data_IF_049082784831
#
_entry.id   IF_049082784831
#
_cell.length_a   1.000
_cell.length_b   1.000
_cell.length_c   1.000
_cell.angle_alpha   90.00
_cell.angle_beta   90.00
_cell.angle_gamma   90.00
#
_symmetry.space_group_name_H-M   'P 1'
#
loop_
_entity.id
_entity.type
_entity.pdbx_description
1 polymer ?
#
# COMPACT_ATOMS: atom_id res chain seq x y z
N UNK A 1 17.39 -2.55 9.21
CA UNK A 1 16.87 -2.36 7.71
C UNK A 1 15.61 -2.74 7.51
N UNK A 2 14.66 -3.65 7.65
CA UNK A 2 13.37 -3.81 7.08
C UNK A 2 12.69 -2.52 6.55
N UNK A 3 12.87 -1.79 7.73
CA UNK A 3 11.99 -0.20 6.73
C UNK A 3 12.03 0.67 5.95
N UNK A 4 13.33 0.23 5.58
CA UNK A 4 13.68 0.87 4.44
C UNK A 4 13.12 0.82 2.60
N UNK A 5 13.10 -0.28 3.12
CA UNK A 5 12.71 -1.47 2.07
C UNK A 5 11.27 -1.11 1.45
N UNK A 6 10.60 -0.39 2.54
CA UNK A 6 9.05 -0.09 2.14
C UNK A 6 8.53 1.35 1.67
N UNK A 7 9.48 1.90 1.41
CA UNK A 7 9.09 3.10 1.06
C UNK A 7 9.26 3.42 -0.70
N UNK A 8 8.82 3.85 -1.30
CA UNK A 8 8.39 3.96 -2.31
C UNK A 8 7.73 2.44 -3.25
N UNK A 9 7.73 1.36 -2.31
CA UNK A 9 7.41 0.21 -2.65
C UNK A 9 5.60 0.39 -3.39
N UNK A 10 6.06 -0.49 -4.22
CA UNK A 10 4.46 -0.54 -5.15
C UNK A 10 3.59 -1.71 -4.55
N UNK A 11 2.01 -1.28 -4.32
CA UNK A 11 0.71 -2.69 -4.09
C UNK A 11 -0.13 -2.72 -4.96
N UNK A 12 -0.67 -3.51 -4.79
CA UNK A 12 -2.11 -3.78 -5.64
C UNK A 12 -2.65 -4.49 -4.31
N UNK A 13 -4.28 -3.74 -4.15
CA UNK A 13 -5.29 -4.57 -3.06
C UNK A 13 -5.96 -5.09 -3.75
N UNK A 14 -6.54 -6.38 -3.31
CA UNK A 14 -7.08 -7.69 -3.97
C UNK A 14 -8.67 -6.66 -3.83
N UNK A 15 -9.12 -6.21 -3.42
CA UNK A 15 -10.54 -4.74 -3.34
C UNK A 15 -9.66 -3.56 -3.50
N UNK A 16 -11.45 -2.73 -4.08
CA UNK A 16 -11.04 -1.96 -4.06
C UNK A 16 -11.11 -0.80 -2.59
N UNK A 17 -9.89 -0.41 -2.68
CA UNK A 17 -9.62 0.92 -1.54
C UNK A 17 -10.07 1.98 -1.77
N UNK A 18 -10.81 2.65 -1.54
CA UNK A 18 -11.67 4.00 -1.48
C UNK A 18 -11.50 3.95 -3.84
N UNK A 19 -12.21 2.74 -4.10
CA UNK A 19 -12.13 3.08 -5.50
C UNK A 19 -10.81 2.86 -6.28
N UNK A 20 -10.06 2.29 -5.70
CA UNK A 20 -8.27 2.21 -6.25
C UNK A 20 -7.96 0.68 -5.52
N UNK A 21 -7.13 0.00 -6.67
CA UNK A 21 -6.34 -1.23 -6.57
C UNK A 21 -4.69 -0.69 -6.59
N UNK A 22 -4.48 0.30 -7.01
CA UNK A 22 -2.78 0.48 -7.38
C UNK A 22 -2.18 1.73 -6.67
N UNK A 23 -1.16 1.20 -5.49
CA UNK A 23 -0.69 2.22 -4.29
C UNK A 23 0.68 2.17 -4.26
N UNK A 24 0.99 3.00 -3.59
CA UNK A 24 2.73 3.01 -3.60
C UNK A 24 2.95 3.91 -2.23
N UNK A 25 3.60 3.57 -1.57
CA UNK A 25 3.92 3.78 -0.07
C UNK A 25 4.82 5.07 -0.20
N UNK A 26 3.82 5.97 0.34
CA UNK A 26 4.22 7.48 0.60
C UNK A 26 5.52 7.67 2.14
N UNK A 27 4.82 7.30 2.98
CA UNK A 27 5.39 7.32 4.10
C UNK A 27 5.71 5.99 5.17
N UNK A 28 6.26 6.33 6.31
CA UNK A 28 6.37 5.23 7.08
C UNK A 28 6.54 5.82 8.23
N UNK A 29 5.89 5.64 9.29
CA UNK A 29 5.42 6.02 10.94
C UNK A 29 6.04 5.30 11.85
N UNK A 30 7.19 5.19 11.72
CA UNK A 30 8.29 3.66 12.69
C UNK A 30 7.95 3.69 13.82
N UNK A 31 7.71 4.63 14.70
CA UNK A 31 7.10 4.43 15.62
C UNK A 31 5.78 3.87 16.31
N UNK A 32 4.89 3.75 14.95
CA UNK A 32 3.82 3.58 15.48
C UNK A 32 3.42 1.97 14.43
N UNK A 33 4.49 1.85 13.37
CA UNK A 33 4.64 0.41 12.77
C UNK A 33 3.45 0.76 11.84
N UNK A 34 3.32 2.32 11.46
CA UNK A 34 2.27 2.26 10.41
C UNK A 34 2.86 2.71 9.23
N UNK A 35 2.09 2.42 7.84
CA UNK A 35 2.59 3.81 6.67
C UNK A 35 1.47 4.53 6.35
N UNK A 36 2.04 5.13 5.38
CA UNK A 36 1.19 5.85 4.68
C UNK A 36 1.12 5.63 2.62
N UNK A 37 0.05 5.06 2.38
CA UNK A 37 -0.07 5.04 0.71
C UNK A 37 -0.56 6.09 0.18
N UNK A 38 -0.33 5.87 -1.31
CA UNK A 38 -1.77 6.91 -2.16
C UNK A 38 -1.72 6.04 -3.05
N UNK A 39 -3.50 6.33 -4.01
CA UNK A 39 -3.43 5.84 -5.05
C UNK A 39 -2.66 6.17 -6.19
N UNK A 40 -2.07 5.51 -7.28
CA UNK A 40 -1.31 5.84 -7.77
C UNK A 40 -1.94 7.45 -9.32
N UNK A 41 -3.23 6.52 -9.71
CA UNK A 41 -4.16 6.74 -10.30
C UNK A 41 -4.71 8.82 -9.78
N UNK A 42 -4.62 8.58 -8.53
CA UNK A 42 -5.30 9.72 -8.00
C UNK A 42 -4.37 10.33 -6.61
N UNK A 43 -3.81 10.75 -6.67
CA UNK A 43 -2.84 11.19 -5.39
C UNK A 43 -3.26 11.80 -4.16
N UNK A 44 -4.49 12.28 -4.64
CA UNK A 44 -4.97 12.93 -3.23
C UNK A 44 -5.72 11.95 -2.62
N UNK A 45 -5.69 10.75 -3.14
CA UNK A 45 -6.43 9.63 -2.04
C UNK A 45 -5.38 8.92 -1.67
N UNK A 46 -5.23 8.90 -0.16
CA UNK A 46 -4.40 7.99 0.74
C UNK A 46 -4.76 7.36 2.03
N UNK A 47 -3.97 6.24 1.84
CA UNK A 47 -4.53 5.21 2.94
C UNK A 47 -3.46 5.56 3.93
N UNK A 48 -3.78 4.89 5.65
CA UNK A 48 -3.16 4.74 6.60
C UNK A 48 -3.32 3.47 6.76
N UNK A 49 -2.49 2.32 6.82
CA UNK A 49 -2.44 1.38 7.43
C UNK A 49 -1.13 0.40 8.09
N UNK A 50 -1.83 -0.65 8.83
CA UNK A 50 -0.65 -1.06 9.77
C UNK A 50 0.54 -1.71 8.59
N UNK A 51 1.92 -2.21 8.58
CA UNK A 51 2.58 -2.75 8.31
C UNK A 51 2.81 -4.34 8.43
N UNK A 52 1.63 -4.69 9.36
CA UNK A 52 1.31 -6.49 9.34
C UNK A 52 0.06 -6.64 8.24
N UNK A 53 -1.04 -5.17 8.19
CA UNK A 53 -1.86 -5.12 7.30
C UNK A 53 -1.29 -5.16 6.00
N UNK A 54 -0.44 -4.55 5.63
CA UNK A 54 -0.45 -4.64 4.22
C UNK A 54 1.05 -6.00 3.43
N UNK A 55 0.75 -6.40 4.68
CA UNK A 55 1.74 -7.93 4.59
C UNK A 55 1.01 -8.99 4.31
N UNK A 56 -0.39 -8.94 4.79
CA UNK A 56 -1.33 -9.61 4.46
C UNK A 56 -1.59 -9.82 3.00
N UNK A 57 -1.02 -10.99 2.93
CA UNK A 57 -1.49 -11.60 0.81
C UNK A 57 -2.87 -11.89 1.17
N UNK A 58 -3.50 -11.98 1.80
CA UNK A 58 -5.09 -11.72 1.46
C UNK A 58 -6.04 -10.31 1.51
N UNK A 59 -5.56 -9.31 1.57
CA UNK A 59 -5.54 -8.19 1.18
C UNK A 59 -4.40 -6.84 0.36
N UNK A 60 -3.21 -8.14 0.39
CA UNK A 60 -2.22 -6.84 -0.47
C UNK A 60 -1.15 -7.83 -1.62
N UNK A 61 -1.03 -7.55 -2.50
CA UNK A 61 -0.08 -7.99 -3.23
C UNK A 61 1.53 -6.93 -3.88
N UNK A 62 2.46 -7.19 -3.48
CA UNK A 62 3.59 -6.46 -3.54
C UNK A 62 3.83 -6.32 -5.37
N UNK A 63 4.05 -5.46 -6.20
CA UNK A 63 4.26 -4.99 -7.19
C UNK A 63 2.25 -4.26 -7.50
N UNK A 64 2.47 -4.02 -8.89
CA UNK A 64 1.59 -3.53 -9.90
C UNK A 64 1.25 -5.16 -10.27
N UNK A 65 -0.16 -5.79 -10.05
CA UNK A 65 -0.33 -6.72 -10.99
C UNK A 65 -2.19 -6.63 -11.80
N UNK A 66 -2.46 -6.44 -13.02
CA UNK A 66 -3.66 -6.73 -13.32
C UNK A 66 -4.56 -7.47 -12.09
N UNK A 67 -5.45 -6.99 -11.43
CA UNK A 67 -7.00 -7.51 -11.43
C UNK A 67 -8.05 -8.17 -12.33
N UNK A 68 -7.95 -9.28 -12.81
CA UNK A 68 -8.81 -9.61 -13.63
C UNK A 68 -10.10 -9.45 -12.51
N UNK A 69 -11.10 -8.38 -12.50
CA UNK A 69 -12.15 -8.51 -12.86
C UNK A 69 -13.50 -8.97 -13.33
#
# INVERSE_FOLDING_TARGET
>A
MLFNKLLNSKWTSLEKENGWYHYQVLNIFKKDKNIELYAICKKEIRIKLSINDLKNKKKWIPGWKDILD
#
